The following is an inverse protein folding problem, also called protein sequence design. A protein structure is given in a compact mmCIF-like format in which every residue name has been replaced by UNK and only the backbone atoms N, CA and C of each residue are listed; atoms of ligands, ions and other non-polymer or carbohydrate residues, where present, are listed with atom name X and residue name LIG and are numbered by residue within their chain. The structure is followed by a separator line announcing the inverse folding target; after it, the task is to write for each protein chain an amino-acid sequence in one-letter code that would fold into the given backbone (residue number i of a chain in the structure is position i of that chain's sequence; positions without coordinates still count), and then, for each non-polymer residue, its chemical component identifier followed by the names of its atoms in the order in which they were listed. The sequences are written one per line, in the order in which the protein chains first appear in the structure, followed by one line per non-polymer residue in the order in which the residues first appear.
data_IF_442221667345
#
_entry.id   IF_442221667345
#
_cell.length_a   1.000
_cell.length_b   1.000
_cell.length_c   1.000
_cell.angle_alpha   90.00
_cell.angle_beta   90.00
_cell.angle_gamma   90.00
#
_symmetry.space_group_name_H-M   'P 1'
#
loop_
_entity.id
_entity.type
_entity.pdbx_description
1 polymer ?
#
# COMPACT_ATOMS: atom_id res chain seq x y z
N UNK A 1 69.59 3.33 -18.06
CA UNK A 1 69.83 2.53 -17.28
C UNK A 1 69.21 2.49 -15.97
N UNK A 2 67.73 1.75 -15.81
CA UNK A 2 67.13 1.43 -14.60
C UNK A 2 65.81 0.83 -14.82
N UNK A 3 66.27 -0.33 -14.44
CA UNK A 3 65.14 -1.38 -14.50
C UNK A 3 63.86 -0.93 -13.47
N UNK A 4 62.77 -1.13 -13.64
CA UNK A 4 61.63 -1.34 -12.62
C UNK A 4 61.01 -2.62 -12.81
N UNK A 5 60.76 -3.77 -12.37
CA UNK A 5 60.60 -4.63 -11.77
C UNK A 5 58.80 -3.94 -11.70
N UNK A 6 58.44 -5.09 -12.55
CA UNK A 6 56.05 -5.22 -12.27
C UNK A 6 56.40 -6.28 -11.39
N UNK A 7 55.69 -6.11 -10.19
CA UNK A 7 54.42 -7.10 -9.52
C UNK A 7 53.65 -7.25 -10.09
N UNK A 8 53.61 -8.26 -10.53
CA UNK A 8 52.14 -8.67 -10.67
C UNK A 8 51.47 -9.69 -9.67
N UNK A 9 50.38 -8.82 -8.79
CA UNK A 9 49.45 -9.22 -7.78
C UNK A 9 48.34 -9.79 -8.69
N UNK A 10 48.43 -11.54 -8.82
CA UNK A 10 47.07 -12.65 -8.63
C UNK A 10 46.40 -12.16 -7.85
N UNK A 11 44.62 -11.61 -8.60
CA UNK A 11 43.80 -11.79 -7.81
C UNK A 11 43.24 -13.10 -8.18
N UNK A 12 43.45 -13.88 -6.89
CA UNK A 12 42.67 -15.64 -7.38
C UNK A 12 41.07 -15.15 -6.40
N UNK A 13 40.70 -15.44 -7.55
CA UNK A 13 38.78 -15.23 -7.74
C UNK A 13 38.29 -16.02 -7.07
N UNK A 14 38.18 -15.90 -5.54
CA UNK A 14 36.93 -17.27 -4.93
C UNK A 14 35.84 -17.19 -5.54
N UNK A 15 35.11 -18.49 -6.07
CA UNK A 15 33.86 -18.57 -6.44
C UNK A 15 33.11 -18.75 -5.14
N UNK A 16 32.47 -17.39 -4.78
CA UNK A 16 31.02 -17.36 -3.77
C UNK A 16 30.26 -18.56 -3.92
N UNK A 17 30.23 -19.78 -3.56
CA UNK A 17 29.01 -21.04 -3.85
C UNK A 17 28.11 -19.91 -2.86
N UNK A 18 27.05 -18.90 -4.17
CA UNK A 18 25.75 -18.52 -3.33
C UNK A 18 25.28 -19.65 -2.86
N UNK A 19 25.10 -20.43 -1.97
CA UNK A 19 24.06 -21.15 -1.14
C UNK A 19 22.70 -20.51 -1.12
N UNK A 20 21.93 -20.68 -2.01
CA UNK A 20 20.42 -19.86 -2.44
C UNK A 20 20.01 -20.16 -0.18
N UNK A 21 20.48 -19.10 0.30
CA UNK A 21 20.02 -18.59 1.87
C UNK A 21 18.58 -18.74 1.62
N UNK A 22 17.27 -19.18 2.46
CA UNK A 22 16.18 -18.92 2.60
C UNK A 22 16.37 -17.67 3.38
N UNK A 23 16.15 -16.75 3.06
CA UNK A 23 15.94 -15.49 4.01
C UNK A 23 14.74 -15.80 5.39
N UNK A 24 15.21 -16.00 6.12
CA UNK A 24 13.85 -15.71 7.30
C UNK A 24 13.46 -14.53 7.81
N UNK A 25 12.43 -14.01 7.70
CA UNK A 25 11.54 -12.83 8.34
C UNK A 25 11.04 -12.87 8.65
N UNK A 26 11.10 -11.74 9.90
CA UNK A 26 9.54 -11.46 11.46
C UNK A 26 8.50 -10.78 10.23
N UNK A 27 7.82 -11.20 10.65
CA UNK A 27 6.00 -9.94 10.21
C UNK A 27 6.72 -8.51 10.39
N UNK A 28 7.32 -8.23 11.82
CA UNK A 28 7.56 -6.59 11.93
C UNK A 28 8.60 -6.30 10.77
N UNK A 29 9.73 -7.32 10.37
CA UNK A 29 10.40 -6.54 9.75
C UNK A 29 9.99 -6.64 8.18
N UNK A 30 8.77 -7.44 8.12
CA UNK A 30 8.44 -7.38 6.53
C UNK A 30 7.43 -5.87 6.58
N UNK A 31 6.86 -5.74 7.40
CA UNK A 31 5.87 -4.69 7.42
C UNK A 31 6.90 -3.40 7.54
N UNK A 32 8.23 -3.06 8.17
CA UNK A 32 8.60 -2.05 8.40
C UNK A 32 9.81 -1.77 6.72
N UNK A 33 10.31 -3.01 5.89
CA UNK A 33 10.58 -2.80 5.18
C UNK A 33 9.97 -2.32 3.44
N UNK A 34 8.43 -3.18 3.80
CA UNK A 34 7.25 -2.72 2.42
C UNK A 34 7.01 -1.07 2.92
N UNK A 35 6.58 -0.40 4.18
CA UNK A 35 6.47 0.75 4.37
C UNK A 35 7.84 1.72 3.63
N UNK A 36 8.65 1.43 3.64
CA UNK A 36 9.99 2.02 3.19
C UNK A 36 10.12 1.94 1.62
N UNK A 37 9.87 1.16 1.15
CA UNK A 37 10.36 0.03 -0.42
C UNK A 37 9.13 0.51 -1.03
N UNK A 38 7.56 0.43 -0.85
CA UNK A 38 6.71 -0.10 -1.22
C UNK A 38 6.34 1.29 -2.65
N UNK A 39 6.31 1.06 -3.68
CA UNK A 39 6.35 1.98 -4.78
C UNK A 39 4.98 3.01 -4.18
N UNK A 40 3.74 2.33 -3.74
CA UNK A 40 2.73 2.80 -3.41
C UNK A 40 2.85 4.02 -2.68
N UNK A 41 3.19 3.46 -1.36
CA UNK A 41 3.66 4.49 -0.23
C UNK A 41 4.61 5.74 -0.63
N UNK A 42 5.81 5.68 -1.62
CA UNK A 42 6.32 6.40 -2.30
C UNK A 42 5.39 7.41 -3.41
N UNK A 43 4.78 6.60 -4.04
CA UNK A 43 3.83 7.73 -4.74
C UNK A 43 2.86 8.74 -3.78
N UNK A 44 2.42 8.01 -2.89
CA UNK A 44 1.42 9.05 -1.58
C UNK A 44 2.47 9.84 -1.26
N UNK A 45 3.96 9.40 -0.64
CA UNK A 45 4.76 10.66 -0.44
C UNK A 45 4.69 12.23 -1.77
N UNK A 46 4.98 11.83 -2.77
CA UNK A 46 5.27 12.22 -3.66
C UNK A 46 3.83 13.32 -3.86
N UNK A 47 2.75 12.64 -3.75
CA UNK A 47 1.80 13.18 -3.86
C UNK A 47 1.41 14.53 -2.27
N UNK A 48 1.96 14.28 -1.39
CA UNK A 48 2.01 15.11 -0.41
C UNK A 48 2.84 16.31 -0.61
N UNK A 49 4.19 15.79 -1.31
CA UNK A 49 4.74 17.16 -1.46
C UNK A 49 4.48 17.77 -2.44
N UNK A 50 4.28 17.55 -3.55
CA UNK A 50 2.80 18.43 -4.82
C UNK A 50 1.71 19.05 -3.91
N UNK A 51 1.22 18.55 -3.00
CA UNK A 51 0.08 19.40 -2.51
C UNK A 51 0.63 20.75 -1.65
N UNK A 52 1.89 20.20 -0.68
CA UNK A 52 2.51 21.10 -0.33
C UNK A 52 3.19 22.07 -1.25
N UNK A 53 3.83 21.88 -2.21
CA UNK A 53 4.54 22.90 -3.47
C UNK A 53 2.91 23.50 -3.79
N UNK A 54 1.68 22.98 -4.18
CA UNK A 54 0.54 23.81 -4.44
C UNK A 54 0.58 24.95 -3.40
N UNK A 55 0.21 24.84 -1.92
CA UNK A 55 -0.08 25.24 -1.01
C UNK A 55 0.98 26.50 -0.72
N UNK A 56 2.15 26.02 -1.10
CA UNK A 56 3.42 27.59 -1.25
C UNK A 56 3.34 28.41 -2.12
N UNK A 57 3.23 27.70 -3.64
CA UNK A 57 2.73 28.24 -4.49
C UNK A 57 1.40 29.14 -4.60
N UNK A 58 0.34 28.83 -3.65
CA UNK A 58 -0.89 29.68 -3.69
C UNK A 58 -0.27 30.85 -2.48
N UNK A 59 0.40 30.28 -1.80
CA UNK A 59 1.30 31.61 -0.87
C UNK A 59 1.81 32.65 -1.60
N UNK A 60 3.01 32.39 -2.17
CA UNK A 60 3.99 33.07 -2.84
C UNK A 60 3.29 34.25 -3.86
N UNK A 61 2.00 34.02 -4.41
CA UNK A 61 1.66 35.13 -4.49
C UNK A 61 2.00 36.44 -3.86
N UNK A 62 2.14 36.59 -2.87
CA UNK A 62 2.22 37.67 -2.04
C UNK A 62 3.91 37.90 -1.99
N UNK A 63 4.73 37.42 -2.76
CA UNK A 63 6.26 37.24 -2.64
C UNK A 63 6.32 38.20 -3.65
N UNK A 64 6.97 39.47 -3.23
CA UNK A 64 7.49 40.06 -5.10
C UNK A 64 8.57 38.89 -5.95
N UNK A 65 8.22 38.66 -7.24
CA UNK A 65 8.76 38.20 -8.50
C UNK A 65 9.73 39.02 -9.03
N UNK A 66 10.70 38.48 -9.34
CA UNK A 66 11.64 39.18 -9.74
C UNK A 66 11.62 38.97 -11.86
N UNK A 67 11.74 39.50 -12.47
CA UNK A 67 12.04 38.53 -13.95
C UNK A 67 12.58 39.81 -14.47
N UNK A 68 13.54 39.79 -15.32
CA UNK A 68 14.47 40.35 -15.95
C UNK A 68 14.74 40.12 -17.22
N UNK A 69 13.58 40.97 -18.37
CA UNK A 69 13.96 41.24 -19.56
C UNK A 69 14.71 41.69 -20.31
N UNK A 70 14.85 41.39 -21.61
CA UNK A 70 16.02 41.91 -22.56
C UNK A 70 15.42 41.53 -24.15
N UNK A 71 15.37 42.80 -25.05
CA UNK A 71 15.10 43.07 -26.13
C UNK A 71 16.17 44.01 -26.93
N UNK A 72 16.52 43.06 -27.97
CA UNK A 72 17.18 43.93 -29.50
C UNK A 72 16.37 44.02 -30.40
N UNK A 73 15.88 45.13 -31.26
CA UNK A 73 15.31 44.74 -32.17
C UNK A 73 16.17 45.35 -33.29
N UNK A 74 15.83 44.73 -34.67
CA UNK A 74 15.70 45.62 -35.81
C UNK A 74 14.00 45.82 -36.48
N UNK A 75 13.72 47.09 -36.85
CA UNK A 75 12.80 47.54 -37.60
C UNK A 75 13.28 47.88 -38.88
N UNK A 76 12.04 47.20 -40.18
CA UNK A 76 12.35 47.72 -41.26
C UNK A 76 10.96 48.10 -41.84
N UNK A 77 10.97 50.01 -42.49
CA UNK A 77 9.50 50.59 -42.79
C UNK A 77 9.78 51.68 -42.03
N UNK A 78 8.18 52.33 -41.71
CA UNK A 78 8.49 53.65 -41.04
C UNK A 78 7.54 53.86 -39.41
N UNK A 79 8.04 53.79 -38.24
CA UNK A 79 9.57 54.04 -38.00
C UNK A 79 10.49 52.98 -38.60
N UNK A 80 11.94 52.79 -38.61
CA UNK A 80 12.59 51.88 -38.82
C UNK A 80 13.52 51.89 -37.12
N UNK A 81 14.05 51.07 -36.64
CA UNK A 81 15.00 51.01 -35.52
C UNK A 81 14.01 50.30 -34.37
N UNK A 82 14.05 49.74 -33.65
CA UNK A 82 13.83 49.64 -31.61
C UNK A 82 14.98 49.50 -31.00
N UNK A 83 14.62 50.48 -29.92
CA UNK A 83 15.32 50.76 -29.01
C UNK A 83 16.19 49.57 -28.35
N UNK A 84 17.24 48.86 -27.94
CA UNK A 84 17.62 47.77 -26.97
C UNK A 84 16.72 48.21 -25.86
N UNK A 85 16.17 47.46 -25.11
CA UNK A 85 15.41 47.56 -23.80
C UNK A 85 16.23 46.58 -22.79
N UNK A 86 16.07 46.46 -21.43
CA UNK A 86 16.42 45.90 -20.23
C UNK A 86 15.69 46.17 -19.67
N UNK A 87 15.12 45.33 -19.35
CA UNK A 87 14.27 45.22 -17.82
C UNK A 87 13.77 44.55 -16.46
N UNK A 88 14.00 45.33 -15.75
CA UNK A 88 13.53 44.19 -14.30
C UNK A 88 12.42 44.62 -13.87
N UNK A 89 11.68 43.73 -13.85
CA UNK A 89 10.22 44.17 -13.02
C UNK A 89 9.83 42.67 -11.92
N UNK A 90 9.39 43.33 -11.04
CA UNK A 90 8.62 42.78 -9.58
C UNK A 90 7.56 43.01 -9.66
N UNK A 91 6.49 41.90 -9.25
CA UNK A 91 5.10 42.53 -9.06
C UNK A 91 4.64 41.38 -7.75
N UNK A 92 3.83 41.84 -7.03
CA UNK A 92 3.30 41.05 -5.64
C UNK A 92 1.61 41.26 -5.24
N UNK A 93 1.10 40.65 -5.21
CA UNK A 93 -0.54 40.60 -5.04
C UNK A 93 -0.32 41.06 -3.20
N UNK A 94 -0.89 42.50 -3.17
CA UNK A 94 -0.73 42.90 -1.94
C UNK A 94 -2.29 42.27 -1.01
N UNK A 95 -3.65 42.26 -2.21
CA UNK A 95 -4.97 42.19 -1.34
C UNK A 95 -5.63 41.38 -3.00
N UNK A 96 -6.51 40.28 -2.21
CA UNK A 96 -7.70 39.57 -2.69
C UNK A 96 -8.08 38.11 -1.69
N UNK A 97 -9.20 38.91 -2.04
CA UNK A 97 -10.80 38.29 -1.25
C UNK A 97 -10.26 36.30 -1.74
N UNK A 98 -10.05 36.23 -3.16
CA UNK A 98 -10.11 34.92 -3.31
C UNK A 98 -9.19 34.34 -3.22
N UNK A 99 -8.04 34.64 -2.98
CA UNK A 99 -6.32 34.15 -2.93
C UNK A 99 -6.45 33.26 -1.62
N UNK A 100 -7.51 34.31 -0.08
CA UNK A 100 -8.04 33.88 1.39
C UNK A 100 -8.31 32.26 1.06
N UNK A 101 -9.19 32.01 0.15
CA UNK A 101 -10.06 31.17 0.08
C UNK A 101 -9.30 29.91 -1.29
N UNK A 102 -8.52 30.70 -1.86
CA UNK A 102 -7.52 29.57 -2.46
C UNK A 102 -6.45 28.80 -1.71
N UNK A 103 -5.95 29.25 -0.59
CA UNK A 103 -4.77 29.57 0.30
C UNK A 103 -5.53 28.59 1.18
N UNK A 104 -6.95 28.36 1.59
CA UNK A 104 -7.44 27.52 2.46
C UNK A 104 -8.07 25.99 2.09
N UNK A 105 -8.06 26.35 0.35
CA UNK A 105 -8.92 24.80 -0.20
C UNK A 105 -7.13 24.29 -0.63
N UNK A 106 -6.22 24.70 -1.05
CA UNK A 106 -4.84 24.40 -1.06
C UNK A 106 -4.11 24.15 0.70
N UNK A 107 -4.59 24.59 1.67
CA UNK A 107 -4.08 23.33 3.08
C UNK A 107 -5.18 22.57 3.10
N UNK A 108 -6.62 22.38 3.04
CA UNK A 108 -7.34 21.55 3.20
C UNK A 108 -6.78 20.12 1.77
N UNK A 109 -6.42 20.77 0.66
CA UNK A 109 -5.59 19.84 -0.61
C UNK A 109 -4.92 19.13 0.39
N UNK A 110 -3.83 19.62 1.17
CA UNK A 110 -2.63 19.24 2.06
C UNK A 110 -3.02 18.26 2.88
N UNK A 111 -3.64 18.34 3.81
CA UNK A 111 -4.11 17.56 4.66
C UNK A 111 -5.06 16.73 4.08
N UNK A 112 -5.85 16.25 2.83
CA UNK A 112 -6.22 15.40 2.27
C UNK A 112 -5.43 14.50 1.56
N UNK A 113 -4.23 15.08 1.37
CA UNK A 113 -3.05 14.28 1.04
C UNK A 113 -2.28 13.56 1.97
N UNK A 114 -2.00 14.22 3.18
CA UNK A 114 -1.24 13.64 4.16
C UNK A 114 -2.00 12.32 4.78
N UNK A 115 -3.59 12.76 4.98
CA UNK A 115 -4.61 11.32 5.07
C UNK A 115 -4.78 10.13 4.08
N UNK A 116 -5.21 10.85 3.26
CA UNK A 116 -4.58 9.69 2.07
C UNK A 116 -2.91 8.48 1.81
N UNK A 117 -2.33 9.49 2.52
CA UNK A 117 -0.79 9.03 2.73
C UNK A 117 -1.02 8.11 3.91
N UNK A 118 -1.57 8.52 4.99
CA UNK A 118 -1.55 7.07 6.20
C UNK A 118 -2.89 5.90 5.50
N UNK A 119 -4.12 6.55 5.10
CA UNK A 119 -4.46 5.54 4.33
C UNK A 119 -4.07 4.68 3.48
N UNK A 120 -3.19 4.60 2.58
CA UNK A 120 -1.99 3.99 1.97
C UNK A 120 -0.94 3.31 3.08
N UNK A 121 -0.50 4.06 3.93
CA UNK A 121 0.11 3.21 4.91
C UNK A 121 -0.30 1.65 5.40
N UNK A 122 -1.49 2.25 6.20
CA UNK A 122 -2.68 1.27 6.61
C UNK A 122 -2.80 -0.41 5.51
N UNK A 123 -3.36 0.30 4.21
CA UNK A 123 -3.35 -0.64 3.44
C UNK A 123 -2.01 -1.76 2.93
N UNK A 124 -0.70 -0.94 2.82
CA UNK A 124 0.53 -1.59 2.56
C UNK A 124 0.53 -2.72 3.79
N UNK A 125 0.72 -2.18 4.84
CA UNK A 125 0.28 -2.95 6.12
C UNK A 125 -0.39 -4.24 6.61
N UNK A 126 -2.01 -3.82 5.59
CA UNK A 126 -2.88 -5.08 6.10
C UNK A 126 -2.30 -6.02 4.63
N UNK A 127 -1.99 -5.43 3.52
CA UNK A 127 -1.76 -6.61 2.56
C UNK A 127 -0.46 -7.34 2.86
N UNK A 128 0.92 -7.01 3.48
CA UNK A 128 1.89 -7.57 3.75
C UNK A 128 1.35 -8.62 4.97
N UNK A 129 0.92 -8.21 6.08
CA UNK A 129 0.27 -8.98 7.33
C UNK A 129 -0.29 -10.18 7.05
N UNK A 130 -1.48 -10.22 5.80
CA UNK A 130 -2.35 -10.99 5.03
C UNK A 130 -1.01 -12.02 4.18
N UNK A 131 -0.51 -11.72 3.66
CA UNK A 131 0.33 -12.39 2.48
C UNK A 131 1.68 -13.06 3.51
N UNK A 132 2.04 -12.22 4.63
CA UNK A 132 2.87 -13.38 5.87
C UNK A 132 1.68 -14.08 6.29
N UNK A 133 0.77 -13.86 6.62
CA UNK A 133 -0.15 -15.05 7.08
C UNK A 133 -0.13 -16.33 6.63
N UNK A 134 -0.33 -15.92 4.99
CA UNK A 134 -0.86 -16.58 4.15
C UNK A 134 0.33 -17.63 3.80
N UNK A 135 1.74 -17.38 3.99
CA UNK A 135 2.63 -17.81 3.61
C UNK A 135 3.20 -18.91 4.93
N UNK A 136 2.99 -18.69 6.41
CA UNK A 136 2.91 -19.06 7.01
C UNK A 136 2.09 -20.46 6.96
N UNK A 137 0.95 -19.64 6.95
CA UNK A 137 -0.09 -21.00 6.95
C UNK A 137 0.15 -21.97 5.65
N UNK A 138 0.34 -21.72 4.57
CA UNK A 138 0.65 -22.53 3.43
C UNK A 138 1.89 -23.63 3.49
N UNK A 139 2.98 -22.95 4.54
CA UNK A 139 4.15 -23.56 4.63
C UNK A 139 3.87 -24.58 5.92
N UNK A 140 2.78 -24.65 6.68
CA UNK A 140 2.49 -25.56 7.72
C UNK A 140 1.52 -26.54 7.09
N UNK A 141 0.48 -26.23 6.03
CA UNK A 141 -0.32 -26.91 4.79
C UNK A 141 1.14 -28.18 3.96
N UNK A 142 2.02 -27.30 3.69
CA UNK A 142 2.93 -27.97 2.98
C UNK A 142 3.71 -29.45 3.86
N UNK A 143 4.18 -29.08 4.88
CA UNK A 143 4.19 -29.91 5.98
C UNK A 143 3.46 -31.22 6.55
N UNK A 144 2.08 -30.62 6.35
CA UNK A 144 0.79 -31.61 6.70
C UNK A 144 0.74 -32.38 5.26
N UNK A 145 1.11 -31.75 4.33
CA UNK A 145 1.04 -33.23 2.79
C UNK A 145 1.79 -33.69 2.49
N UNK A 146 3.41 -33.17 2.85
CA UNK A 146 4.36 -34.25 2.85
C UNK A 146 4.40 -35.53 3.59
N UNK A 147 3.30 -35.52 4.81
CA UNK A 147 3.11 -36.24 5.76
C UNK A 147 2.19 -36.95 5.49
N UNK A 148 0.98 -36.53 4.88
CA UNK A 148 -0.27 -37.56 4.30
C UNK A 148 0.38 -38.13 3.08
N UNK A 149 1.21 -37.58 1.88
CA UNK A 149 1.82 -38.49 1.00
C UNK A 149 2.63 -39.45 0.93
N UNK A 150 3.46 -39.30 2.56
CA UNK A 150 4.17 -40.11 2.76
C UNK A 150 3.20 -41.61 3.67
N UNK A 151 1.83 -41.33 3.96
CA UNK A 151 1.02 -42.22 4.56
C UNK A 151 0.10 -42.59 3.33
N UNK A 152 -0.28 -41.96 2.15
CA UNK A 152 -0.77 -42.69 0.78
C UNK A 152 0.52 -43.41 0.32
N UNK A 153 1.54 -43.16 -0.06
CA UNK A 153 2.32 -44.15 -0.71
C UNK A 153 2.56 -45.52 0.74
N UNK A 154 2.62 -45.33 1.36
CA UNK A 154 2.42 -46.47 2.40
C UNK A 154 1.01 -47.41 2.44
N UNK A 155 -0.10 -46.83 1.85
CA UNK A 155 -1.45 -47.58 1.78
C UNK A 155 -1.43 -47.90 0.63
N UNK A 156 -0.51 -47.48 -0.71
CA UNK A 156 -0.16 -47.76 -2.25
C UNK A 156 0.40 -49.17 -1.71
N UNK A 157 1.53 -49.53 -0.85
CA UNK A 157 2.51 -50.53 -0.40
C UNK A 157 1.14 -51.66 -0.17
N UNK A 158 0.62 -51.25 0.94
CA UNK A 158 0.47 -52.27 1.79
C UNK A 158 -1.19 -52.90 0.74
N UNK A 159 -1.89 -52.32 0.17
CA UNK A 159 -3.06 -52.82 -0.58
C UNK A 159 -1.88 -53.27 -1.84
N UNK A 160 -0.98 -53.27 -2.27
CA UNK A 160 0.09 -54.10 -2.93
C UNK A 160 -0.16 -55.51 -3.39
N UNK A 161 0.68 -55.66 -1.48
CA UNK A 161 0.95 -56.45 -0.34
C UNK A 161 -0.21 -57.82 -0.41
N UNK A 162 -1.45 -57.05 -0.03
CA UNK A 162 -2.77 -57.74 0.06
C UNK A 162 -3.20 -58.51 -1.62
N UNK A 163 -2.87 -57.72 -2.59
CA UNK A 163 -3.13 -58.12 -3.57
C UNK A 163 -2.65 -59.33 -4.63
N UNK A 164 -1.32 -59.46 -4.15
CA UNK A 164 -0.40 -60.44 -4.34
C UNK A 164 -0.67 -61.46 -3.64
N UNK A 165 -1.05 -61.66 -2.22
CA UNK A 165 -1.90 -62.35 -1.40
C UNK A 165 -3.18 -62.71 -1.80
N UNK A 166 -3.55 -62.18 -2.54
CA UNK A 166 -5.08 -62.55 -3.04
C UNK A 166 -6.66 -62.01 -1.49
N UNK A 167 -6.11 -61.50 -1.23
CA UNK A 167 -6.77 -60.48 -0.25
C UNK A 167 -7.70 -59.46 -0.45
N UNK A 168 -7.08 -58.42 -1.69
CA UNK A 168 -7.29 -57.70 -1.78
C UNK A 168 -7.45 -57.53 -3.57
N UNK A 169 -8.09 -56.75 -4.36
CA UNK A 169 -8.61 -56.20 -5.40
C UNK A 169 -7.88 -55.36 -6.28
N UNK A 170 -7.55 -55.36 -7.63
CA UNK A 170 -6.62 -54.29 -8.79
C UNK A 170 -7.54 -53.12 -8.57
N UNK A 171 -8.80 -52.84 -8.21
CA UNK A 171 -9.90 -51.57 -8.58
C UNK A 171 -9.10 -50.90 -7.37
N UNK A 172 -8.98 -51.48 -5.87
CA UNK A 172 -8.65 -51.06 -4.65
C UNK A 172 -7.13 -50.30 -5.17
N UNK A 173 -5.99 -51.43 -5.73
CA UNK A 173 -4.85 -50.65 -5.31
C UNK A 173 -5.05 -49.17 -6.66
N UNK A 174 -5.83 -49.26 -7.95
CA UNK A 174 -5.85 -48.32 -8.45
C UNK A 174 -6.11 -46.96 -7.51
N UNK A 175 -7.14 -46.94 -7.14
CA UNK A 175 -7.91 -46.25 -5.76
C UNK A 175 -7.06 -45.44 -4.98
N UNK A 176 -6.02 -46.49 -3.93
CA UNK A 176 -4.58 -46.04 -3.71
C UNK A 176 -3.54 -45.09 -4.38
N UNK A 177 -3.56 -45.55 -5.63
CA UNK A 177 -2.84 -45.22 -6.13
C UNK A 177 -3.20 -43.48 -7.00
N UNK A 178 -4.34 -43.90 -7.52
CA UNK A 178 -5.36 -42.43 -7.42
C UNK A 178 -4.84 -41.03 -6.74
N UNK A 179 -5.43 -41.85 -4.96
CA UNK A 179 -5.04 -40.91 -4.36
C UNK A 179 -3.54 -40.55 -3.66
N UNK A 180 -2.13 -41.25 -3.59
CA UNK A 180 -1.76 -40.61 -3.35
C UNK A 180 -1.36 -39.72 -4.64
N UNK A 181 -1.49 -39.91 -6.13
CA UNK A 181 -1.14 -39.20 -7.25
C UNK A 181 -1.92 -37.68 -6.99
N UNK A 182 -2.86 -37.81 -6.41
CA UNK A 182 -3.83 -36.58 -6.33
C UNK A 182 -3.30 -35.69 -5.17
N UNK A 183 -2.70 -36.37 -3.84
CA UNK A 183 -1.96 -35.74 -3.18
C UNK A 183 -0.70 -35.13 -3.28
N UNK A 184 0.18 -35.66 -4.34
CA UNK A 184 0.91 -35.20 -5.12
C UNK A 184 1.12 -33.68 -5.74
N UNK A 185 0.04 -34.00 -7.29
CA UNK A 185 -0.37 -32.92 -7.36
C UNK A 185 -1.01 -31.74 -6.60
N UNK A 186 -1.08 -32.11 -5.63
CA UNK A 186 -2.25 -30.59 -4.54
C UNK A 186 -0.76 -30.22 -3.83
N UNK A 187 0.18 -31.26 -3.37
CA UNK A 187 1.56 -30.51 -2.76
C UNK A 187 2.19 -29.53 -3.65
N UNK A 188 2.51 -30.23 -5.16
CA UNK A 188 2.70 -29.51 -6.48
C UNK A 188 2.46 -28.10 -6.67
N UNK A 189 0.83 -27.93 -6.41
CA UNK A 189 0.29 -26.76 -6.52
C UNK A 189 0.72 -25.89 -5.51
N UNK A 190 0.49 -26.23 -4.19
CA UNK A 190 0.65 -25.46 -2.90
C UNK A 190 2.09 -25.25 -2.71
N UNK A 191 2.99 -25.63 -3.39
CA UNK A 191 4.74 -25.26 -3.70
C UNK A 191 4.57 -23.94 -4.35
N UNK A 192 3.60 -24.54 -5.61
CA UNK A 192 3.93 -23.29 -6.47
C UNK A 192 3.35 -22.02 -6.20
N UNK A 193 2.18 -21.90 -5.53
CA UNK A 193 1.51 -21.17 -4.64
C UNK A 193 2.00 -20.19 -3.61
N UNK A 194 3.02 -21.39 -2.74
CA UNK A 194 4.23 -20.75 -1.61
C UNK A 194 5.29 -19.82 -1.97
N UNK A 195 5.66 -20.56 -3.50
CA UNK A 195 6.83 -19.48 -4.37
C UNK A 195 6.43 -18.40 -4.85
N UNK A 196 4.82 -18.15 -5.39
CA UNK A 196 4.26 -16.83 -6.22
C UNK A 196 4.13 -15.95 -4.57
N UNK A 197 3.94 -16.39 -3.58
CA UNK A 197 3.65 -15.60 -2.07
C UNK A 197 4.70 -15.17 -1.93
N UNK A 198 5.82 -16.34 -1.67
CA UNK A 198 6.93 -15.49 -1.47
C UNK A 198 7.74 -14.34 -2.04
N UNK A 199 8.11 -14.56 -3.64
CA UNK A 199 8.32 -13.70 -4.88
C UNK A 199 7.52 -12.39 -4.50
N UNK A 200 6.23 -12.52 -3.96
CA UNK A 200 5.32 -10.90 -4.23
C UNK A 200 5.33 -10.56 -2.95
N UNK A 201 5.86 -11.07 -1.61
CA UNK A 201 6.33 -10.44 -0.53
C UNK A 201 7.45 -9.89 -0.62
N UNK A 202 8.21 -10.58 -1.29
CA UNK A 202 10.04 -10.27 -1.55
C UNK A 202 9.83 -8.58 -2.75
N UNK A 203 8.58 -8.47 -3.71
CA UNK A 203 8.42 -7.54 -4.33
C UNK A 203 8.26 -6.36 -3.56
N UNK A 204 6.90 -6.34 -2.88
CA UNK A 204 6.52 -5.40 -1.47
C UNK A 204 7.34 -4.96 -0.10
N UNK A 205 8.34 -5.96 -0.19
CA UNK A 205 9.68 -5.51 0.59
C UNK A 205 10.51 -4.78 -0.32
N UNK A 206 10.21 -4.70 -1.28
CA UNK A 206 11.96 -4.15 -2.25
C UNK A 206 12.95 -5.08 -2.00
N UNK A 207 12.58 -6.18 -1.79
CA UNK A 207 13.99 -7.62 -1.70
C UNK A 207 14.24 -8.19 -2.88
N UNK A 208 15.61 -8.55 -3.34
CA UNK A 208 15.76 -9.71 -4.31
C UNK A 208 15.58 -10.77 -3.91
N UNK A 209 15.05 -11.49 -3.43
CA UNK A 209 15.11 -12.80 -2.16
C UNK A 209 14.75 -13.90 -3.26
N UNK A 210 15.26 -14.94 -3.60
CA UNK A 210 14.85 -16.38 -4.36
C UNK A 210 13.74 -16.71 -3.27
N UNK A 211 14.32 -16.81 -2.27
CA UNK A 211 13.03 -17.55 -1.30
C UNK A 211 12.48 -16.96 0.10
N UNK A 212 11.81 -16.79 0.48
CA UNK A 212 11.27 -16.28 1.74
C UNK A 212 10.55 -17.36 2.58
N UNK A 213 10.53 -17.09 3.73
CA UNK A 213 10.04 -17.82 4.61
C UNK A 213 9.68 -17.45 6.36
N UNK A 214 8.87 -17.68 6.55
CA UNK A 214 8.25 -17.08 7.46
C UNK A 214 8.91 -17.39 8.78
N UNK A 215 8.98 -17.05 10.48
CA UNK A 215 9.61 -17.19 11.52
C UNK A 215 8.40 -17.52 12.16
N UNK A 216 8.18 -18.89 12.49
CA UNK A 216 7.34 -19.25 13.38
C UNK A 216 7.74 -18.62 14.74
N UNK A 217 6.19 -18.13 15.36
CA UNK A 217 6.31 -17.51 16.24
C UNK A 217 6.83 -15.90 16.15
N UNK A 218 6.89 -15.83 15.28
CA UNK A 218 6.87 -13.63 14.80
C UNK A 218 5.56 -13.28 14.53
N UNK A 219 4.67 -13.93 14.81
CA UNK A 219 3.12 -13.66 14.80
C UNK A 219 2.58 -13.33 15.63
N UNK A 220 2.49 -12.34 16.45
CA UNK A 220 1.72 -12.26 17.88
C UNK A 220 0.01 -12.36 17.86
N UNK A 221 -0.35 -13.10 18.75
CA UNK A 221 -1.69 -13.38 18.77
C UNK A 221 -2.40 -12.18 18.50
N UNK A 222 -3.45 -12.68 17.61
CA UNK A 222 -4.72 -11.73 16.89
C UNK A 222 -5.75 -11.38 18.03
N UNK A 223 -6.20 -9.89 18.87
CA UNK A 223 -7.24 -10.20 19.51
C UNK A 223 -8.83 -10.79 18.73
N UNK A 224 -9.34 -11.13 20.03
CA UNK A 224 -10.85 -12.09 19.80
C UNK A 224 -11.61 -11.05 19.01
N UNK A 225 -12.36 -11.70 17.95
CA UNK A 225 -13.35 -11.00 16.97
C UNK A 225 -14.23 -9.59 18.10
N UNK A 226 -14.68 -9.84 19.22
CA UNK A 226 -15.36 -9.32 19.97
C UNK A 226 -14.62 -7.78 20.57
N UNK A 227 -13.30 -8.12 20.61
CA UNK A 227 -12.09 -7.38 21.58
C UNK A 227 -11.74 -6.13 20.16
N UNK A 228 -12.12 -6.76 18.95
CA UNK A 228 -11.72 -6.19 17.94
C UNK A 228 -12.57 -5.56 17.46
N UNK A 229 -13.83 -5.99 17.90
CA UNK A 229 -15.10 -4.87 17.38
C UNK A 229 -15.94 -4.02 18.31
N UNK A 230 -15.46 -4.47 19.75
CA UNK A 230 -15.90 -2.83 20.66
C UNK A 230 -15.01 -2.17 20.91
N UNK A 231 -13.69 -2.41 21.02
CA UNK A 231 -12.48 -1.58 21.47
C UNK A 231 -12.41 -0.18 20.34
N UNK A 232 -13.09 -0.64 18.79
CA UNK A 232 -12.80 -0.48 17.51
C UNK A 232 -13.49 1.55 18.02
N UNK A 233 -12.45 2.93 17.80
CA UNK A 233 -12.83 3.95 17.74
C UNK A 233 -14.09 3.86 16.61
N UNK A 234 -14.99 4.69 16.91
CA UNK A 234 -15.74 5.09 16.13
C UNK A 234 -15.36 6.09 14.80
N UNK A 235 -14.25 6.45 15.04
CA UNK A 235 -13.57 7.50 14.31
C UNK A 235 -13.61 6.63 12.81
N UNK A 236 -13.87 7.19 11.27
CA UNK A 236 -13.85 7.15 10.39
C UNK A 236 -12.28 6.65 9.53
N UNK A 237 -11.90 5.76 8.75
CA UNK A 237 -10.72 5.48 8.08
C UNK A 237 -9.97 6.64 7.61
N UNK A 238 -8.71 6.57 7.89
CA UNK A 238 -7.90 7.87 6.81
C UNK A 238 -8.64 8.12 5.71
N UNK A 239 -8.77 7.07 5.04
CA UNK A 239 -9.62 7.37 3.42
C UNK A 239 -10.61 8.16 3.09
N UNK A 240 -12.12 7.88 4.50
CA UNK A 240 -13.11 8.68 3.77
C UNK A 240 -12.68 10.18 4.52
N UNK A 241 -11.76 9.87 5.64
CA UNK A 241 -11.49 11.51 6.41
C UNK A 241 -10.63 12.23 5.37
N UNK A 242 -9.87 11.48 4.09
CA UNK A 242 -9.07 11.91 3.18
C UNK A 242 -10.09 12.68 2.62
N UNK A 243 -11.33 12.15 2.00
CA UNK A 243 -12.32 12.45 0.91
C UNK A 243 -13.00 13.44 1.45
N UNK A 244 -13.41 13.64 3.04
CA UNK A 244 -14.06 14.63 3.32
C UNK A 244 -13.05 16.00 3.46
N UNK A 245 -11.70 15.81 3.45
CA UNK A 245 -10.88 17.10 3.52
C UNK A 245 -10.74 17.35 2.15
N UNK A 246 -10.66 16.41 1.28
CA UNK A 246 -10.93 17.06 -0.33
C UNK A 246 -11.95 17.20 -0.85
N UNK A 247 -13.14 17.02 -0.30
CA UNK A 247 -14.52 18.02 -0.53
C UNK A 247 -14.04 19.10 0.16
N UNK A 248 -13.85 19.09 1.29
CA UNK A 248 -13.67 20.91 1.47
C UNK A 248 -12.89 21.63 0.96
N UNK A 249 -11.49 20.81 0.22
CA UNK A 249 -10.86 21.90 -0.39
C UNK A 249 -11.90 22.49 -1.61
N UNK A 250 -12.21 21.57 -2.27
CA UNK A 250 -13.21 21.95 -3.74
C UNK A 250 -14.05 22.90 -3.80
N UNK A 251 -14.65 22.90 -2.36
CA UNK A 251 -15.68 23.92 -1.97
C UNK A 251 -15.40 25.09 -1.14
N UNK A 252 -14.03 25.04 -0.50
CA UNK A 252 -12.88 26.39 -0.66
C UNK A 252 -12.60 26.84 -1.71
N UNK A 253 -12.20 26.50 -2.71
CA UNK A 253 -12.09 26.89 -4.24
C UNK A 253 -13.16 27.40 -5.36
N UNK A 254 -14.41 26.76 -5.05
CA UNK A 254 -15.89 27.27 -5.44
C UNK A 254 -15.87 28.64 -4.65
N UNK A 255 -15.90 29.41 -3.60
CA UNK A 255 -16.12 29.99 -2.81
C UNK A 255 -15.19 31.21 -2.96
N UNK A 256 -13.61 30.61 -3.38
CA UNK A 256 -12.89 31.66 -3.94
C UNK A 256 -13.10 32.42 -5.36
N UNK A 257 -13.86 31.25 -5.80
CA UNK A 257 -13.73 31.77 -7.68
C UNK A 257 -15.25 32.52 -7.32
N UNK A 258 -15.94 32.27 -6.81
CA UNK A 258 -17.25 32.82 -6.51
C UNK A 258 -17.45 34.37 -5.61
N UNK A 259 -16.16 34.88 -4.95
CA UNK A 259 -16.09 35.68 -4.25
C UNK A 259 -15.31 36.79 -5.49
N UNK A 260 -14.37 36.04 -6.45
CA UNK A 260 -13.81 37.19 -7.60
C UNK A 260 -14.38 38.41 -8.20
N UNK A 261 -16.08 38.09 -8.26
CA UNK A 261 -16.95 39.15 -9.16
C UNK A 261 -17.14 40.30 -7.95
N UNK A 262 -17.17 41.51 -8.49
CA UNK A 262 -17.06 42.82 -7.73
C UNK A 262 -15.91 42.90 -6.39
N UNK A 263 -15.24 42.19 -6.34
CA UNK A 263 -14.17 43.01 -5.37
C UNK A 263 -12.90 43.06 -6.07
N UNK A 264 -12.45 43.97 -5.14
CA UNK A 264 -10.76 44.77 -5.96
C UNK A 264 -10.34 43.74 -5.80
N UNK A 265 -9.21 43.61 -6.08
CA UNK A 265 -7.37 42.95 -5.77
C UNK A 265 -6.50 43.70 -6.57
N UNK A 266 -5.86 44.06 -5.78
CA UNK A 266 -4.38 45.08 -5.09
C UNK A 266 -3.39 44.57 -5.39
N UNK A 267 -2.48 44.79 -6.25
CA UNK A 267 -1.50 44.44 -6.71
C UNK A 267 -0.20 45.44 -6.89
N UNK A 268 1.35 45.61 -6.17
CA UNK A 268 2.21 46.48 -6.36
C UNK A 268 3.28 46.19 -7.31
N UNK A 269 3.40 46.94 -8.10
CA UNK A 269 4.27 46.17 -9.14
C UNK A 269 5.70 47.57 -9.01
N UNK A 270 7.20 46.91 -9.27
CA UNK A 270 8.29 47.75 -9.67
C UNK A 270 8.53 47.30 -10.62
N UNK A 271 8.54 49.00 -11.40
CA UNK A 271 9.67 48.32 -13.01
C UNK A 271 10.73 49.28 -13.01
N UNK A 272 12.20 48.67 -13.19
CA UNK A 272 13.27 49.27 -13.59
C UNK A 272 13.62 48.64 -15.15
N UNK A 273 13.47 50.10 -16.24
CA UNK A 273 13.75 49.88 -17.57
C UNK A 273 15.07 51.30 -17.73
N UNK A 274 15.59 49.98 -18.75
CA UNK A 274 17.19 51.05 -19.47
C UNK A 274 16.86 50.88 -20.59
N UNK A 275 16.76 52.08 -21.46
CA UNK A 275 16.41 51.92 -23.35
C UNK A 275 18.13 52.77 -23.87
N UNK A 276 18.59 51.79 -24.21
CA UNK A 276 19.75 52.09 -25.23
C UNK A 276 19.58 52.49 -26.30
N UNK A 277 19.80 53.54 -26.92
CA UNK A 277 19.42 54.54 -28.90
C UNK A 277 20.47 54.35 -29.59
N UNK A 278 21.94 53.67 -28.93
CA UNK A 278 23.00 53.75 -29.86
C UNK A 278 23.51 52.38 -30.87
N UNK A 279 22.20 51.68 -31.06
CA UNK A 279 23.13 50.51 -31.89
C UNK A 279 22.07 50.23 -33.04
N UNK A 280 20.64 51.24 -32.80
CA UNK A 280 19.98 50.27 -33.89
C UNK A 280 18.41 51.44 -34.76
N UNK A 281 19.76 52.77 -34.73
CA UNK A 281 18.83 53.26 -35.96
C UNK A 281 17.67 53.87 -35.41
N UNK A 282 17.72 53.72 -33.94
CA UNK A 282 16.25 54.96 -32.97
C UNK A 282 16.25 56.03 -33.20
N UNK A 283 17.77 56.37 -32.86
CA UNK A 283 18.38 57.78 -32.71
C UNK A 283 17.84 58.55 -33.89
N UNK A 284 18.02 58.59 -35.35
CA UNK A 284 17.59 58.70 -36.67
C UNK A 284 16.44 59.27 -36.92
N UNK A 285 15.54 58.43 -36.26
CA UNK A 285 14.10 58.48 -36.28
C UNK A 285 13.30 59.91 -34.38
N UNK A 286 14.80 59.72 -33.53
CA UNK A 286 14.36 60.40 -32.22
C UNK A 286 15.35 60.95 -32.04
N UNK A 287 15.59 62.34 -32.48
CA UNK A 287 17.25 62.92 -32.10
C UNK A 287 17.20 63.29 -30.90
N UNK A 288 16.29 63.67 -30.24
CA UNK A 288 16.22 64.08 -28.89
C UNK A 288 16.85 62.84 -27.78
N UNK A 289 16.62 61.50 -28.16
CA UNK A 289 17.21 60.38 -27.57
C UNK A 289 18.77 60.03 -28.19
N UNK A 290 19.08 60.67 -28.97
CA UNK A 290 20.33 60.54 -30.06
C UNK A 290 21.21 60.46 -28.62
N UNK A 291 22.18 59.21 -28.53
CA UNK A 291 23.29 58.87 -27.73
C UNK A 291 22.89 59.09 -26.34
N UNK A 292 21.62 58.58 -26.13
CA UNK A 292 21.20 58.75 -24.57
C UNK A 292 21.09 57.59 -23.71
N UNK A 293 21.40 56.31 -22.98
CA UNK A 293 20.64 55.42 -22.50
C UNK A 293 20.12 56.60 -21.17
N UNK A 294 18.93 55.62 -21.12
CA UNK A 294 18.30 56.34 -20.27
C UNK A 294 17.56 55.17 -19.06
N UNK A 295 17.30 55.58 -17.86
CA UNK A 295 17.13 55.02 -16.89
C UNK A 295 15.73 55.19 -16.42
N UNK A 296 14.65 54.61 -16.32
CA UNK A 296 13.56 54.45 -15.60
C UNK A 296 12.83 53.73 -14.42
N UNK A 297 13.25 54.43 -13.26
CA UNK A 297 12.21 53.35 -12.44
C UNK A 297 11.01 53.70 -11.71
N UNK A 298 9.66 52.66 -12.05
CA UNK A 298 8.43 53.46 -11.65
C UNK A 298 7.77 52.06 -10.68
N UNK A 299 7.27 52.73 -9.19
CA UNK A 299 6.10 51.91 -8.57
C UNK A 299 4.76 52.49 -8.28
N UNK A 300 4.16 51.03 -8.65
CA UNK A 300 2.81 51.54 -8.68
C UNK A 300 2.38 50.41 -8.24
N UNK A 301 1.07 50.99 -7.76
CA UNK A 301 0.16 50.05 -7.15
C UNK A 301 -1.38 50.34 -8.00
N UNK A 302 -1.79 49.06 -8.39
CA UNK A 302 -2.42 49.01 -9.71
C UNK A 302 -4.15 48.07 -8.56
N UNK A 303 -4.57 48.63 -8.86
CA UNK A 303 -6.12 48.14 -8.35
C UNK A 303 -7.09 47.98 -9.49
N UNK A 304 -7.42 46.33 -9.62
CA UNK A 304 -8.60 45.68 -11.02
C UNK A 304 -9.70 45.42 -9.71
N UNK A 305 -10.96 46.18 -10.54
CA UNK A 305 -12.24 45.63 -10.03
C UNK A 305 -12.96 44.43 -11.58
N UNK A 306 -13.11 43.47 -11.06
CA UNK A 306 -13.87 42.94 -12.33
C UNK A 306 -15.12 43.53 -11.88
N UNK A 307 -15.92 44.20 -12.94
CA UNK A 307 -16.84 44.22 -13.34
C UNK A 307 -17.95 43.48 -13.61
N UNK A 308 -17.71 43.01 -15.14
CA UNK A 308 -18.25 41.78 -16.07
C UNK A 308 -17.48 40.80 -16.50
N UNK A 309 -17.66 39.62 -15.68
CA UNK A 309 -17.12 38.47 -16.39
C UNK A 309 -17.49 37.05 -16.70
N UNK A 310 -18.11 37.29 -17.49
CA UNK A 310 -19.02 35.78 -17.85
C UNK A 310 -17.85 34.41 -18.02
N UNK A 311 -16.82 34.56 -18.55
CA UNK A 311 -15.66 33.37 -17.68
C UNK A 311 -15.45 32.92 -16.38
N UNK A 312 -15.37 33.77 -15.77
CA UNK A 312 -14.92 33.51 -14.25
C UNK A 312 -16.45 32.94 -12.93
N UNK A 313 -17.53 33.80 -13.93
CA UNK A 313 -18.64 32.84 -13.43
C UNK A 313 -18.86 32.12 -14.10
N UNK A 314 -18.80 31.29 -15.06
CA UNK A 314 -18.87 29.77 -15.25
C UNK A 314 -17.95 28.90 -14.74
N UNK A 315 -16.62 29.28 -14.79
CA UNK A 315 -15.89 28.93 -13.62
C UNK A 315 -15.94 28.51 -12.24
N UNK A 316 -16.48 29.38 -11.89
CA UNK A 316 -17.80 29.90 -10.29
C UNK A 316 -18.37 28.75 -10.38
N UNK A 317 -19.45 28.60 -11.11
CA UNK A 317 -20.13 27.63 -11.61
C UNK A 317 -20.21 26.39 -11.89
N UNK A 318 -19.46 25.95 -12.51
CA UNK A 318 -18.45 24.57 -12.71
C UNK A 318 -17.61 24.53 -11.45
N UNK A 319 -16.83 24.56 -10.37
CA UNK A 319 -16.29 24.53 -9.42
C UNK A 319 -17.37 24.83 -8.50
N UNK A 320 -18.61 24.79 -7.99
CA UNK A 320 -19.73 24.41 -7.44
C UNK A 320 -20.55 23.40 -7.51
N UNK A 321 -20.37 22.83 -8.43
CA UNK A 321 -20.86 21.94 -9.19
C UNK A 321 -19.95 20.69 -8.67
N UNK A 322 -18.41 20.93 -9.07
CA UNK A 322 -17.69 19.91 -8.50
C UNK A 322 -17.19 19.88 -7.03
N UNK A 323 -17.54 20.80 -6.39
CA UNK A 323 -17.62 20.59 -4.86
C UNK A 323 -19.23 20.02 -4.26
N UNK A 324 -20.13 20.38 -5.00
CA UNK A 324 -21.31 19.27 -4.82
C UNK A 324 -20.91 18.30 -5.22
N UNK A 325 -20.56 17.63 -6.14
CA UNK A 325 -20.08 16.09 -6.47
C UNK A 325 -18.96 15.19 -5.57
N UNK A 326 -18.19 16.41 -5.33
CA UNK A 326 -16.94 15.79 -4.04
C UNK A 326 -17.88 15.40 -3.10
N UNK A 327 -18.74 16.28 -2.68
CA UNK A 327 -19.71 15.93 -1.00
C UNK A 327 -20.73 14.94 -1.37
N UNK A 328 -21.21 14.60 -2.05
CA UNK A 328 -21.88 13.48 -2.25
C UNK A 328 -21.04 11.97 -2.60
N UNK A 329 -19.93 12.26 -3.10
CA UNK A 329 -19.11 11.20 -3.33
C UNK A 329 -18.28 11.08 -1.79
N UNK A 330 -18.33 11.90 -0.71
CA UNK A 330 -17.94 11.50 0.18
C UNK A 330 -19.04 10.74 0.57
N UNK A 331 -20.19 11.08 0.94
CA UNK A 331 -21.39 10.28 1.75
C UNK A 331 -21.32 9.17 1.08
N UNK A 332 -21.03 9.13 -0.30
CA UNK A 332 -21.02 7.48 -0.89
C UNK A 332 -20.01 6.74 -0.31
N UNK A 333 -18.88 7.18 0.06
CA UNK A 333 -17.77 6.66 0.83
C UNK A 333 -17.82 5.76 2.24
N UNK A 334 -18.78 6.89 3.09
CA UNK A 334 -19.11 7.17 4.05
C UNK A 334 -19.93 5.74 4.49
N UNK A 335 -21.08 5.74 3.38
CA UNK A 335 -21.40 4.66 3.33
C UNK A 335 -21.59 3.65 3.46
N UNK A 336 -20.73 3.39 1.94
CA UNK A 336 -19.57 2.05 1.66
C UNK A 336 -19.22 1.91 3.04
N UNK A 337 -18.09 2.64 3.03
CA UNK A 337 -17.47 2.32 4.58
C UNK A 337 -18.01 1.90 5.97
N UNK A 338 -19.31 2.13 6.40
CA UNK A 338 -20.33 1.70 7.82
C UNK A 338 -20.98 0.59 6.96
N UNK A 339 -21.48 0.13 5.61
CA UNK A 339 -21.39 -0.86 5.21
C UNK A 339 -20.70 -2.38 5.29
N UNK A 340 -19.56 -1.94 4.73
CA UNK A 340 -18.83 -2.33 4.68
C UNK A 340 -18.26 -3.18 6.50
N UNK A 341 -17.95 -2.21 7.10
CA UNK A 341 -17.70 -2.68 8.25
C UNK A 341 -18.55 -3.52 9.52
N UNK A 342 -19.97 -3.08 9.01
CA UNK A 342 -21.41 -3.89 9.42
C UNK A 342 -21.55 -5.61 8.98
N UNK A 343 -20.86 -5.78 7.28
CA UNK A 343 -20.92 -6.81 6.93
C UNK A 343 -19.36 -7.89 7.41
N UNK A 344 -18.60 -6.94 7.45
CA UNK A 344 -17.23 -7.55 7.91
C UNK A 344 -17.28 -8.16 9.22
N UNK A 345 -17.58 -7.28 10.22
CA UNK A 345 -17.84 -7.99 11.92
C UNK A 345 -18.55 -9.16 12.13
N UNK A 346 -19.90 -9.18 10.40
CA UNK A 346 -20.90 -10.77 10.66
C UNK A 346 -19.73 -11.50 9.94
N UNK A 347 -18.97 -11.23 8.92
CA UNK A 347 -18.28 -12.48 8.65
C UNK A 347 -16.95 -13.17 9.43
N UNK A 348 -16.20 -11.85 10.30
CA UNK A 348 -15.89 -12.32 11.00
C UNK A 348 -16.11 -13.13 11.86
N UNK A 349 -17.31 -12.94 12.68
CA UNK A 349 -18.04 -14.03 13.86
C UNK A 349 -18.43 -15.06 13.33
N UNK A 350 -18.49 -15.54 11.95
CA UNK A 350 -19.11 -16.36 11.13
C UNK A 350 -17.94 -17.33 10.97
N UNK A 351 -16.66 -17.05 10.37
CA UNK A 351 -15.57 -17.77 10.40
C UNK A 351 -14.81 -17.82 11.51
N UNK A 352 -14.93 -17.36 12.61
CA UNK A 352 -15.27 -17.53 13.96
C UNK A 352 -15.59 -19.40 14.40
N UNK A 353 -16.77 -19.30 14.47
CA UNK A 353 -17.43 -20.23 14.40
C UNK A 353 -17.17 -21.77 13.37
N UNK A 354 -16.61 -21.01 12.04
CA UNK A 354 -16.45 -21.94 11.24
C UNK A 354 -14.68 -23.00 11.50
N UNK A 355 -14.05 -21.87 12.35
CA UNK A 355 -12.90 -22.46 13.13
C UNK A 355 -13.24 -23.36 14.21
N UNK A 356 -13.84 -22.89 14.94
CA UNK A 356 -14.24 -23.76 16.10
C UNK A 356 -14.95 -25.08 15.58
N UNK A 357 -15.68 -24.70 14.50
CA UNK A 357 -16.25 -26.38 14.34
C UNK A 357 -14.46 -27.32 12.90
N UNK A 358 -13.96 -26.68 12.77
CA UNK A 358 -13.03 -27.47 12.01
C UNK A 358 -12.40 -27.59 12.91
N UNK A 359 -11.76 -27.37 14.07
CA UNK A 359 -11.11 -27.69 15.12
C UNK A 359 -11.44 -29.08 15.98
N UNK A 360 -13.35 -29.03 16.29
CA UNK A 360 -13.91 -29.86 16.39
C UNK A 360 -13.47 -31.39 15.39
N UNK A 361 -13.79 -30.90 13.97
CA UNK A 361 -13.92 -31.98 12.77
C UNK A 361 -12.29 -32.86 13.24
N UNK A 362 -11.15 -31.69 13.32
CA UNK A 362 -10.12 -32.34 13.23
C UNK A 362 -9.20 -32.91 14.65
N UNK A 363 -10.18 -32.48 15.77
CA UNK A 363 -10.51 -33.46 16.70
C UNK A 363 -10.73 -34.73 16.97
N UNK A 364 -12.02 -35.07 16.11
CA UNK A 364 -12.65 -36.24 15.85
C UNK A 364 -11.85 -37.33 14.87
N UNK A 365 -10.74 -36.21 13.85
CA UNK A 365 -10.10 -37.33 13.14
C UNK A 365 -9.23 -37.93 13.78
N UNK A 366 -8.48 -37.17 15.07
CA UNK A 366 -7.56 -37.54 15.79
C UNK A 366 -7.97 -38.59 16.77
N UNK A 367 -9.01 -38.78 17.29
CA UNK A 367 -9.73 -39.80 18.14
C UNK A 367 -9.44 -41.18 17.56
N UNK A 368 -10.16 -40.54 16.32
CA UNK A 368 -10.55 -42.31 14.93
C UNK A 368 -9.32 -42.59 14.64
N UNK A 369 -7.95 -41.99 14.22
CA UNK A 369 -6.64 -42.62 14.29
C UNK A 369 -6.70 -43.58 15.84
N UNK A 370 -6.31 -42.64 16.86
CA UNK A 370 -6.32 -43.57 18.06
C UNK A 370 -6.98 -44.90 18.20
N UNK A 371 -8.56 -44.71 18.04
CA UNK A 371 -8.80 -45.84 18.37
C UNK A 371 -9.09 -47.23 17.45
N UNK A 372 -8.36 -46.48 16.12
CA UNK A 372 -8.15 -47.40 15.44
C UNK A 372 -6.24 -48.61 15.42
N UNK A 373 -6.01 -47.20 15.74
CA UNK A 373 -4.36 -48.01 16.19
C UNK A 373 -4.82 -48.52 17.41
N UNK A 374 -5.55 -48.47 18.61
CA UNK A 374 -5.81 -49.04 19.97
C UNK A 374 -5.85 -50.76 19.57
N UNK A 375 -7.31 -50.73 18.23
CA UNK A 375 -7.83 -51.91 17.71
C UNK A 375 -6.91 -52.99 17.16
N UNK A 376 -6.06 -52.12 16.65
CA UNK A 376 -5.35 -52.90 15.82
C UNK A 376 -3.84 -53.90 16.58
N UNK A 377 -3.56 -52.95 17.81
CA UNK A 377 -2.30 -53.08 18.27
C UNK A 377 -2.80 -54.17 19.89
N UNK A 378 -3.98 -54.31 20.20
CA UNK A 378 -5.15 -55.15 20.54
C UNK A 378 -5.29 -56.55 20.27
N UNK A 379 -5.05 -56.56 19.10
CA UNK A 379 -5.33 -57.73 18.35
C UNK A 379 -7.18 -58.19 18.46
N UNK A 380 -8.09 -57.78 17.43
CA UNK A 380 -9.08 -57.92 16.88
C UNK A 380 -10.09 -58.94 17.98
N UNK A 381 -9.87 -58.50 18.91
CA UNK A 381 -10.12 -59.53 20.05
C UNK A 381 -11.16 -59.54 20.88
N UNK A 382 -12.19 -58.83 20.28
CA UNK A 382 -13.49 -58.61 20.97
C UNK A 382 -14.54 -59.77 19.27
N UNK A 383 -15.46 -60.48 19.94
CA UNK A 383 -16.32 -61.44 18.83
C UNK A 383 -17.12 -60.33 18.64
N UNK A 384 -17.31 -59.89 17.35
CA UNK A 384 -18.82 -59.59 16.97
C UNK A 384 -18.53 -57.89 16.33
N UNK A 385 -17.34 -56.96 16.58
CA UNK A 385 -16.89 -55.91 15.68
C UNK A 385 -16.12 -55.79 14.31
N UNK A 386 -16.32 -54.87 13.65
CA UNK A 386 -15.75 -55.40 11.90
C UNK A 386 -13.83 -55.34 12.36
N UNK A 387 -13.31 -55.94 11.93
CA UNK A 387 -11.98 -56.56 11.86
C UNK A 387 -11.41 -55.00 11.49
N UNK A 388 -10.79 -54.39 11.75
CA UNK A 388 -9.65 -53.64 11.31
C UNK A 388 -8.33 -53.80 10.99
N UNK A 389 -8.11 -53.13 9.41
CA UNK A 389 -7.13 -53.75 8.93
C UNK A 389 -5.94 -52.70 8.70
N UNK A 390 -4.37 -52.53 8.83
CA UNK A 390 -3.90 -51.76 8.40
C UNK A 390 -4.31 -50.85 7.23
N UNK A 391 -4.90 -51.17 6.19
CA UNK A 391 -5.64 -50.02 4.98
C UNK A 391 -6.44 -49.26 6.14
N UNK A 392 -7.43 -49.65 6.60
CA UNK A 392 -8.29 -48.93 7.94
C UNK A 392 -7.71 -47.48 8.85
N UNK A 393 -6.39 -48.20 9.65
CA UNK A 393 -5.77 -46.71 10.13
C UNK A 393 -4.77 -46.16 8.81
N UNK A 394 -4.49 -46.13 7.48
CA UNK A 394 -3.81 -45.37 6.75
C UNK A 394 -5.25 -44.55 6.20
N UNK A 395 -6.21 -45.02 6.30
CA UNK A 395 -7.26 -44.31 5.63
C UNK A 395 -7.68 -43.31 6.69
N UNK A 396 -7.61 -43.42 8.30
CA UNK A 396 -7.90 -42.74 9.06
C UNK A 396 -6.50 -41.81 9.51
N UNK A 397 -5.80 -42.22 9.20
CA UNK A 397 -4.49 -40.79 8.81
C UNK A 397 -4.56 -39.90 8.05
N UNK A 398 -4.83 -40.71 6.48
CA UNK A 398 -5.37 -39.45 5.57
C UNK A 398 -6.28 -38.49 5.80
N UNK A 399 -7.45 -38.59 6.50
CA UNK A 399 -8.40 -37.83 6.82
C UNK A 399 -8.04 -37.19 8.07
N UNK A 400 -7.44 -37.61 9.03
CA UNK A 400 -6.61 -37.02 9.86
C UNK A 400 -5.55 -35.45 9.20
N UNK A 401 -4.78 -35.61 8.42
CA UNK A 401 -4.12 -35.18 7.98
C UNK A 401 -5.27 -33.72 7.06
N UNK A 402 -5.75 -34.32 6.09
CA UNK A 402 -7.16 -33.61 5.27
C UNK A 402 -8.01 -33.08 6.48
N UNK A 403 -8.31 -33.03 7.71
CA UNK A 403 -8.71 -32.13 8.53
C UNK A 403 -8.29 -31.05 9.01
N UNK A 404 -6.65 -31.16 9.44
CA UNK A 404 -5.63 -30.90 9.63
C UNK A 404 -5.40 -29.73 8.73
N UNK A 405 -5.17 -29.70 7.18
CA UNK A 405 -5.53 -28.58 6.19
C UNK A 405 -6.59 -27.80 6.21
N UNK A 406 -7.51 -28.63 6.23
CA UNK A 406 -8.88 -27.96 6.55
C UNK A 406 -9.57 -26.91 7.68
N UNK A 407 -8.81 -27.45 9.13
CA UNK A 407 -8.37 -26.37 10.40
C UNK A 407 -7.52 -25.07 9.87
N UNK A 408 -6.25 -25.32 9.16
CA UNK A 408 -5.09 -24.47 9.16
C UNK A 408 -5.94 -23.61 8.11
N UNK A 409 -6.44 -23.41 6.82
CA UNK A 409 -7.30 -22.99 6.20
C UNK A 409 -8.02 -21.89 6.75
N UNK A 410 -8.97 -22.92 7.78
CA UNK A 410 -9.99 -21.93 8.10
C UNK A 410 -9.66 -21.17 9.20
N UNK A 411 -8.64 -21.47 10.15
CA UNK A 411 -7.71 -20.40 11.25
C UNK A 411 -6.89 -18.90 10.15
N UNK A 412 -6.51 -19.29 9.41
CA UNK A 412 -6.00 -18.25 8.10
C UNK A 412 -7.33 -17.27 7.88
N UNK A 413 -7.97 -17.77 7.06
CA UNK A 413 -9.88 -16.89 7.09
C UNK A 413 -10.16 -16.55 7.77
N UNK A 414 -9.87 -16.54 9.49
CA UNK A 414 -10.50 -16.14 10.45
C UNK A 414 -9.43 -15.26 10.56
N UNK A 415 -8.09 -15.38 10.73
CA UNK A 415 -6.74 -14.35 10.90
C UNK A 415 -7.03 -13.13 10.07
N UNK A 416 -6.94 -13.05 8.79
CA UNK A 416 -7.19 -12.51 7.65
C UNK A 416 -8.22 -11.65 7.97
N UNK A 417 -9.63 -12.21 8.63
CA UNK A 417 -10.92 -11.21 8.49
C UNK A 417 -10.74 -9.98 10.23
N UNK A 418 -9.78 -11.25 11.16
CA UNK A 418 -9.36 -10.31 12.24
C UNK A 418 -8.49 -9.04 11.61
N UNK A 419 -7.80 -9.25 11.38
CA UNK A 419 -6.87 -7.97 10.14
C UNK A 419 -7.45 -7.06 9.50
N UNK A 420 -8.01 -7.32 8.92
CA UNK A 420 -8.65 -6.48 8.03
C UNK A 420 -10.35 -5.92 9.08
N UNK A 421 -10.64 -6.39 9.91
CA UNK A 421 -11.53 -5.46 11.15
C UNK A 421 -10.79 -4.82 12.05
N UNK A 422 -9.52 -5.22 12.09
CA UNK A 422 -8.05 -4.16 13.02
C UNK A 422 -8.15 -2.79 12.51
N UNK A 423 -7.94 -3.12 10.73
CA UNK A 423 -7.88 -2.11 10.14
C UNK A 423 -9.02 -1.08 10.11
N UNK A 424 -10.35 -1.27 9.65
CA UNK A 424 -11.23 -0.63 9.65
C UNK A 424 -11.49 -0.18 11.25
N UNK A 425 -10.91 -0.94 12.26
CA UNK A 425 -11.22 0.00 13.53
C UNK A 425 -10.03 0.74 13.61
N UNK A 426 -9.14 0.66 13.27
CA UNK A 426 -8.06 1.62 13.12
C UNK A 426 -6.98 1.35 14.47
N UNK A 427 -7.23 -0.13 14.73
CA UNK A 427 -6.05 -0.85 15.83
C UNK A 427 -4.97 -1.30 15.04
N UNK A 428 -4.73 -2.05 13.71
CA UNK A 428 -4.06 -2.46 12.70
C UNK A 428 -2.43 -1.63 13.47
N UNK A 429 -2.39 -0.29 13.40
CA UNK A 429 -1.09 -0.14 13.85
C UNK A 429 -0.71 -0.31 15.05
N UNK A 430 -1.35 0.15 16.01
CA UNK A 430 -1.00 -0.37 17.43
C UNK A 430 -0.67 -1.71 18.10
N UNK A 431 -1.56 -2.84 17.14
CA UNK A 431 -1.58 -3.94 17.13
C UNK A 431 0.14 -4.62 16.42
N UNK A 432 0.36 -4.20 15.61
CA UNK A 432 1.93 -4.24 15.14
C UNK A 432 3.23 -3.31 16.11
N UNK A 433 2.47 -2.45 16.38
CA UNK A 433 3.81 -1.67 17.29
C UNK A 433 3.76 -2.60 18.82
N UNK A 434 3.04 -3.55 19.42
CA UNK A 434 2.84 -4.42 19.93
C UNK A 434 3.61 -5.19 19.52
N UNK A 435 3.81 -5.88 18.63
CA UNK A 435 4.26 -7.08 17.64
C UNK A 435 5.86 -6.68 17.78
N UNK A 436 6.44 -5.74 17.47
CA UNK A 436 7.28 -5.36 17.38
C UNK A 436 8.23 -5.21 18.54
N UNK A 437 7.50 -4.54 19.78
CA UNK A 437 7.98 -4.55 20.91
C UNK A 437 8.59 -6.24 21.53
N UNK A 438 7.26 -6.90 21.17
CA UNK A 438 7.71 -7.92 21.59
C UNK A 438 9.15 -8.82 21.07
N UNK A 439 9.13 -8.46 19.85
CA UNK A 439 10.25 -9.12 18.78
C UNK A 439 11.66 -8.44 18.73
N UNK A 440 11.36 -7.60 19.95
CA UNK A 440 12.78 -6.82 20.00
C UNK A 440 13.12 -7.06 22.41
N UNK A 441 12.37 -7.83 22.30
CA UNK A 441 12.88 -8.60 24.32
C UNK A 441 12.30 -7.29 24.72
N UNK A 442 11.44 -6.40 24.94
CA UNK A 442 10.95 -5.35 25.53
C UNK A 442 9.90 -5.85 26.36
N UNK A 443 9.78 -6.34 27.48
CA UNK A 443 8.64 -6.26 28.42
C UNK A 443 7.44 -5.68 28.33
N UNK A 444 6.24 -5.99 27.86
CA UNK A 444 4.92 -4.90 27.86
C UNK A 444 5.00 -4.24 29.59
N UNK A 445 5.63 -3.56 29.60
CA UNK A 445 5.45 -2.57 31.11
C UNK A 445 4.13 -1.84 30.98
N UNK A 446 3.61 -1.91 31.35
CA UNK A 446 2.24 -0.92 31.79
C UNK A 446 1.71 0.61 31.43
N UNK A 447 1.25 0.20 30.51
CA UNK A 447 0.33 1.64 30.30
C UNK A 447 -1.04 1.49 31.06
N UNK A 448 -1.05 1.88 32.03
CA UNK A 448 -2.32 2.27 32.89
C UNK A 448 -2.29 3.45 31.89
N UNK A 449 -3.00 4.37 31.62
CA UNK A 449 -3.99 5.56 31.69
C UNK A 449 -4.54 6.15 30.34
#
# INVERSE_FOLDING_TARGET
MRLRTGWAMGFVMLPVLAVGASAQISLSSAVDLALRNDPRVKMSEAAVQKAHAALSETRDVYVPNLTANGGYGQGFGVPTGLPTVFSLSSQSLVFNYSQRDNIRAAASGLAAANLALSEMREQVEEDVVVAYLNLDSDERCDATMTQEYSDATRLVAIVQDRLNAGQDTRMNLLRAQRTAKQIELDQLNLQDEIATLSDHLSRLMGLSADRLTAIENSIPELPSVHAAAENGSQSYSPGVRSAVASARSKQQLSFGLNRYRLRPQMSLGINYSRIDTGQNGYATYYPSFAGKSQNAVSVYLEMELPIYDRLHQHQADEAAAEASRAHFETEQQRNQFLDGRFKLKRSAAELDKRSDLAQIDQDIAQEQVKVVSAQLTAGNGSSGGEQMTPVDEQNAKLTESARTIDLLHAQFQLSQAKVNLLRQTGQLDDWLKAAMRISEGIPASNVSH
#
